data_IF_576138043188
#
_entry.id   IF_576138043188
#
_cell.length_a   1.000
_cell.length_b   1.000
_cell.length_c   1.000
_cell.angle_alpha   90.00
_cell.angle_beta   90.00
_cell.angle_gamma   90.00
#
_symmetry.space_group_name_H-M   'P 1'
#
loop_
_entity.id
_entity.type
_entity.pdbx_description
1 polymer ?
#
# COMPACT_ATOMS: atom_id res chain seq x y z
N UNK A 1 3.11 6.21 15.82
CA UNK A 1 1.83 6.67 15.07
C UNK A 1 1.65 5.34 14.18
N UNK A 2 -0.45 5.19 14.56
CA UNK A 2 -0.59 4.09 13.53
C UNK A 2 -1.88 4.25 12.57
N UNK A 3 -2.11 3.36 11.54
CA UNK A 3 -2.76 3.52 11.11
C UNK A 3 -4.07 3.51 11.18
N UNK A 4 -4.72 3.14 12.07
CA UNK A 4 -5.92 3.14 13.09
C UNK A 4 -5.87 1.81 14.24
N UNK A 5 -7.36 1.77 14.72
CA UNK A 5 -7.84 1.47 15.91
C UNK A 5 -6.89 -0.77 15.91
N UNK A 6 -6.86 -1.06 14.69
CA UNK A 6 -6.42 -2.55 14.49
C UNK A 6 -4.95 -2.61 14.79
N UNK A 7 -4.46 -1.18 14.16
CA UNK A 7 -2.91 -1.33 14.56
C UNK A 7 -2.44 -1.18 16.01
N UNK A 8 -3.42 -0.27 17.10
CA UNK A 8 -3.10 0.05 17.95
C UNK A 8 -3.13 -1.45 19.15
N UNK A 9 -4.19 -1.94 18.48
CA UNK A 9 -4.98 -3.42 19.68
C UNK A 9 -3.45 -3.96 19.11
N UNK A 10 -2.74 -4.34 17.82
CA UNK A 10 -1.91 -5.01 17.94
C UNK A 10 -0.79 -4.72 18.67
N UNK A 11 -0.27 -3.31 18.66
CA UNK A 11 0.70 -3.33 20.02
C UNK A 11 0.29 -3.24 21.41
N UNK A 12 -1.04 -3.36 21.60
CA UNK A 12 -1.51 -3.18 23.18
C UNK A 12 -1.54 -4.91 23.52
N UNK A 13 -1.69 -6.28 22.33
CA UNK A 13 -1.94 -7.60 22.90
C UNK A 13 -0.27 -7.96 22.26
N UNK A 14 0.70 -7.49 21.90
CA UNK A 14 2.30 -7.66 21.87
C UNK A 14 3.14 -7.70 22.70
N UNK A 15 2.47 -6.88 23.91
CA UNK A 15 3.44 -6.83 25.14
C UNK A 15 4.84 -6.01 24.57
N UNK A 16 4.65 -5.31 23.67
CA UNK A 16 6.32 -5.05 23.27
C UNK A 16 6.85 -3.58 23.72
N UNK A 17 6.43 -3.38 25.26
CA UNK A 17 6.78 -1.73 26.17
C UNK A 17 5.66 -0.27 25.03
N UNK A 18 5.27 -0.30 24.53
CA UNK A 18 4.90 0.60 23.87
C UNK A 18 3.25 0.67 24.59
N UNK A 19 3.48 2.12 25.74
CA UNK A 19 2.36 2.59 26.29
C UNK A 19 1.61 3.23 25.19
N UNK A 20 0.11 2.84 25.36
CA UNK A 20 -0.98 2.89 24.54
C UNK A 20 -1.67 4.68 24.46
N UNK A 21 -1.03 5.14 25.50
CA UNK A 21 -1.32 6.67 25.86
C UNK A 21 -0.19 7.44 24.47
N UNK A 22 1.24 6.47 23.98
CA UNK A 22 2.43 6.90 23.39
C UNK A 22 1.53 6.40 21.64
N UNK A 23 0.65 5.89 21.56
CA UNK A 23 0.14 5.82 19.93
C UNK A 23 -1.13 6.55 20.00
N UNK A 24 -1.03 7.64 18.92
CA UNK A 24 -1.42 7.72 17.73
C UNK A 24 -2.01 7.64 16.44
N UNK A 25 -3.23 7.53 16.36
CA UNK A 25 -3.81 6.38 15.03
C UNK A 25 -3.95 8.06 14.03
N UNK A 26 -2.87 7.99 12.81
CA UNK A 26 -3.18 8.82 12.00
C UNK A 26 -3.59 8.41 10.48
N UNK A 27 -3.94 7.19 10.69
CA UNK A 27 -4.44 7.05 8.95
C UNK A 27 -2.95 6.60 8.37
N UNK A 28 -3.75 6.63 6.83
CA UNK A 28 -2.38 6.34 5.83
C UNK A 28 -2.42 6.95 4.93
N UNK A 29 -1.82 8.83 5.09
CA UNK A 29 -1.56 10.11 4.55
C UNK A 29 -1.47 9.62 3.11
N UNK A 30 -0.29 8.73 2.43
CA UNK A 30 0.06 8.49 1.49
C UNK A 30 -1.16 8.10 0.37
N UNK A 31 -1.79 7.10 1.01
CA UNK A 31 -3.50 6.95 0.43
C UNK A 31 -4.29 7.86 -0.15
N UNK A 32 -4.06 8.84 0.31
CA UNK A 32 -4.98 10.10 -0.20
C UNK A 32 -4.92 10.15 -1.68
N UNK A 33 -4.20 9.99 -2.91
CA UNK A 33 -4.22 9.82 -4.47
C UNK A 33 -5.35 8.81 -4.81
N UNK A 34 -5.88 7.34 -3.99
CA UNK A 34 -7.05 6.68 -4.33
C UNK A 34 -8.24 7.02 -4.45
N UNK A 35 -8.59 7.18 -5.63
CA UNK A 35 -10.40 7.18 -5.52
C UNK A 35 -11.19 6.47 -4.64
N UNK A 36 -12.47 6.85 -4.78
CA UNK A 36 -13.49 6.09 -3.98
C UNK A 36 -14.08 5.30 -4.96
N UNK A 37 -15.08 3.85 -4.47
CA UNK A 37 -15.92 3.86 -5.44
C UNK A 37 -17.24 4.70 -5.89
N UNK A 38 -17.60 4.35 -6.91
CA UNK A 38 -18.25 5.54 -7.41
C UNK A 38 -17.94 7.10 -8.16
N UNK A 39 -16.28 7.19 -8.03
CA UNK A 39 -15.60 8.13 -8.67
C UNK A 39 -15.53 7.73 -9.81
N UNK A 40 -16.03 6.47 -10.69
CA UNK A 40 -15.99 5.91 -11.91
C UNK A 40 -17.30 5.16 -11.83
N UNK A 41 -18.36 5.40 -13.41
CA UNK A 41 -19.11 4.70 -13.13
C UNK A 41 -18.10 2.93 -13.68
N UNK A 42 -18.78 1.95 -13.19
CA UNK A 42 -18.33 0.14 -13.51
C UNK A 42 -18.28 0.24 -14.59
N UNK A 43 -17.57 -0.66 -15.12
CA UNK A 43 -17.51 -0.70 -16.52
C UNK A 43 -16.82 0.69 -17.63
N UNK A 44 -16.77 1.57 -16.69
CA UNK A 44 -15.96 2.74 -17.88
C UNK A 44 -17.17 3.38 -18.74
N UNK A 45 -17.12 3.87 -19.92
CA UNK A 45 -17.88 4.59 -20.98
C UNK A 45 -17.84 3.43 -22.00
N UNK A 46 -17.03 2.23 -21.68
CA UNK A 46 -17.23 0.91 -22.98
C UNK A 46 -17.77 -0.11 -22.40
N UNK A 47 -18.46 0.20 -20.89
CA UNK A 47 -19.04 -1.54 -20.58
C UNK A 47 -18.40 -2.59 -20.05
N UNK A 48 -16.71 -2.31 -19.98
CA UNK A 48 -15.77 -3.18 -20.22
C UNK A 48 -15.51 -3.15 -18.61
N UNK A 49 -15.71 -4.73 -17.51
CA UNK A 49 -15.44 -4.33 -16.08
C UNK A 49 -13.53 -4.55 -16.18
N UNK A 50 -12.94 -3.48 -15.05
CA UNK A 50 -11.53 -3.57 -14.97
C UNK A 50 -11.39 -4.85 -13.79
N UNK A 51 -10.57 -5.41 -13.78
CA UNK A 51 -10.02 -6.37 -13.19
C UNK A 51 -8.58 -6.12 -12.67
N UNK A 52 -8.17 -5.70 -11.82
CA UNK A 52 -6.53 -6.27 -11.36
C UNK A 52 -6.55 -6.96 -10.49
N UNK A 53 -5.79 -7.64 -11.29
CA UNK A 53 -4.97 -8.88 -10.56
C UNK A 53 -3.74 -8.53 -9.73
N UNK A 54 -3.57 -8.52 -8.90
CA UNK A 54 -2.16 -8.30 -8.14
C UNK A 54 -1.47 -8.56 -6.77
N UNK A 55 -1.02 -9.97 -7.65
CA UNK A 55 -0.91 -11.22 -6.39
C UNK A 55 0.62 -10.92 -5.82
N UNK A 56 0.78 -11.11 -4.20
CA UNK A 56 2.36 -11.23 -3.80
C UNK A 56 2.90 -12.29 -4.23
N UNK A 57 4.03 -11.79 -3.89
CA UNK A 57 5.37 -13.38 -4.32
C UNK A 57 5.55 -13.68 -2.79
N UNK A 58 6.33 -15.27 -3.20
CA UNK A 58 6.53 -16.19 -2.49
C UNK A 58 6.92 -16.14 -1.03
N UNK A 59 7.42 -14.60 -0.14
CA UNK A 59 7.82 -14.34 0.50
C UNK A 59 9.33 -14.90 0.99
N UNK A 60 9.97 -14.95 2.27
CA UNK A 60 10.77 -15.33 2.94
C UNK A 60 11.11 -16.78 3.48
N UNK A 61 9.63 -17.21 3.73
CA UNK A 61 9.31 -18.04 4.53
C UNK A 61 8.82 -19.06 3.57
N UNK A 62 9.08 -20.25 3.92
CA UNK A 62 7.81 -21.89 3.17
C UNK A 62 6.33 -21.39 3.45
N UNK A 63 6.09 -20.63 4.34
CA UNK A 63 4.80 -20.64 5.15
C UNK A 63 3.62 -20.77 3.52
N UNK A 64 3.21 -21.98 3.84
CA UNK A 64 2.08 -22.07 2.65
C UNK A 64 0.70 -20.83 2.30
N UNK A 65 0.39 -20.63 1.02
CA UNK A 65 -0.49 -19.69 0.87
C UNK A 65 -0.05 -18.04 0.78
N UNK A 66 1.42 -17.79 0.73
CA UNK A 66 1.97 -16.31 0.69
C UNK A 66 1.62 -15.82 -1.04
N UNK A 67 1.22 -16.75 -1.77
CA UNK A 67 1.25 -16.23 -3.03
C UNK A 67 0.31 -16.98 -4.08
N UNK A 68 -0.91 -16.40 -4.71
CA UNK A 68 -1.64 -17.28 -5.14
C UNK A 68 -1.27 -17.89 -6.78
N UNK A 69 -0.07 -17.02 -7.02
CA UNK A 69 0.69 -16.88 -8.86
C UNK A 69 0.79 -18.78 -9.30
N UNK A 70 1.18 -19.08 -7.51
CA UNK A 70 1.94 -20.65 -7.81
C UNK A 70 0.58 -21.75 -8.08
N UNK A 71 -0.52 -21.37 -7.39
CA UNK A 71 -1.43 -22.90 -7.36
C UNK A 71 -2.87 -22.21 -7.77
N UNK A 72 -3.25 -20.94 -8.03
CA UNK A 72 -4.09 -20.45 -8.63
C UNK A 72 -4.53 -19.56 -9.19
N UNK A 73 -3.30 -18.42 -9.53
CA UNK A 73 -3.11 -17.98 -10.61
C UNK A 73 -3.76 -18.10 -11.60
N UNK A 74 -3.26 -19.23 -12.63
CA UNK A 74 -3.51 -19.29 -14.02
C UNK A 74 -4.84 -19.95 -14.34
N UNK A 75 -5.97 -20.58 -12.94
CA UNK A 75 -7.31 -20.67 -13.23
C UNK A 75 -7.96 -19.48 -13.00
N UNK A 76 -7.55 -18.39 -11.94
CA UNK A 76 -8.17 -17.19 -11.76
C UNK A 76 -8.41 -16.41 -13.13
N UNK A 77 -6.97 -16.41 -13.59
CA UNK A 77 -6.55 -15.40 -15.16
C UNK A 77 -7.56 -16.25 -16.49
N UNK A 78 -7.89 -17.31 -16.48
CA UNK A 78 -8.61 -18.14 -17.47
C UNK A 78 -10.10 -17.93 -17.37
N UNK A 79 -10.43 -17.60 -15.59
CA UNK A 79 -11.95 -18.11 -15.32
C UNK A 79 -12.49 -16.07 -15.70
N UNK A 80 -11.37 -15.36 -15.17
CA UNK A 80 -11.38 -13.82 -15.73
C UNK A 80 -11.39 -13.27 -17.52
N UNK A 81 -10.85 -14.31 -17.85
CA UNK A 81 -10.50 -14.09 -19.51
C UNK A 81 -11.85 -14.69 -19.97
N UNK A 82 -12.63 -15.76 -19.48
CA UNK A 82 -13.95 -16.47 -19.94
C UNK A 82 -14.77 -15.26 -20.06
N UNK A 83 -14.58 -14.49 -19.32
CA UNK A 83 -15.50 -13.19 -19.73
C UNK A 83 -15.45 -12.13 -20.26
N UNK A 84 -16.01 -11.34 -21.78
CA UNK A 84 -15.64 -10.86 -22.99
C UNK A 84 -15.82 -9.75 -22.05
N UNK A 85 -16.52 -9.21 -21.25
CA UNK A 85 -16.60 -8.18 -20.61
C UNK A 85 -15.64 -7.71 -19.33
N UNK A 86 -14.84 -8.28 -19.45
CA UNK A 86 -13.63 -7.90 -18.36
C UNK A 86 -12.97 -7.58 -19.27
N UNK A 87 -11.77 -6.61 -19.13
CA UNK A 87 -10.64 -5.68 -19.08
C UNK A 87 -9.71 -6.32 -17.66
N UNK A 88 -8.44 -6.82 -17.84
CA UNK A 88 -7.57 -7.61 -17.09
C UNK A 88 -6.23 -6.78 -16.99
N UNK A 89 -5.88 -6.09 -15.81
CA UNK A 89 -4.70 -5.50 -15.77
C UNK A 89 -4.57 -6.75 -14.19
N UNK A 90 -3.18 -6.97 -14.95
CA UNK A 90 -2.16 -8.30 -14.23
C UNK A 90 -0.88 -7.55 -13.53
N UNK A 91 -0.76 -7.08 -12.08
CA UNK A 91 0.45 -6.65 -11.84
C UNK A 91 1.32 -7.03 -11.12
N UNK A 92 2.13 -8.33 -11.42
CA UNK A 92 3.06 -9.51 -11.01
C UNK A 92 3.73 -8.30 -9.54
N UNK A 93 4.24 -8.82 -8.33
CA UNK A 93 5.11 -8.41 -7.55
C UNK A 93 6.90 -9.01 -8.34
N UNK A 94 7.08 -7.42 -8.11
CA UNK A 94 8.83 -7.26 -8.78
C UNK A 94 9.61 -8.62 -8.02
N UNK A 95 9.44 -9.65 -7.25
CA UNK A 95 10.17 -10.48 -6.71
C UNK A 95 9.59 -11.80 -7.26
N UNK A 96 8.20 -11.58 -7.70
CA UNK A 96 8.14 -13.12 -8.20
C UNK A 96 8.90 -14.05 -8.70
N UNK A 97 9.16 -15.10 -8.37
CA UNK A 97 10.25 -15.97 -8.68
C UNK A 97 12.00 -15.95 -8.19
N UNK A 98 11.46 -14.48 -7.16
CA UNK A 98 13.15 -14.84 -6.65
C UNK A 98 13.48 -15.91 -5.63
N UNK A 99 12.66 -16.41 -4.96
CA UNK A 99 12.94 -17.43 -4.11
C UNK A 99 12.58 -19.16 -4.32
N UNK A 100 11.12 -18.94 -5.09
CA UNK A 100 10.82 -19.95 -5.87
C UNK A 100 10.78 -19.81 -7.32
N UNK A 101 11.83 -20.78 -8.15
CA UNK A 101 11.66 -20.63 -9.57
C UNK A 101 10.13 -21.24 -10.12
N UNK A 102 9.45 -21.76 -9.46
CA UNK A 102 8.21 -22.40 -9.94
C UNK A 102 7.21 -21.36 -10.17
N UNK A 103 7.17 -20.55 -9.16
CA UNK A 103 6.76 -19.05 -9.21
C UNK A 103 6.60 -18.14 -10.58
N UNK A 104 8.17 -17.74 -10.46
CA UNK A 104 8.53 -17.54 -11.67
C UNK A 104 7.74 -18.04 -13.15
N UNK A 105 8.09 -19.38 -13.21
CA UNK A 105 7.48 -20.37 -14.36
C UNK A 105 6.13 -20.08 -14.61
N UNK A 106 5.20 -19.81 -13.30
CA UNK A 106 3.95 -19.67 -13.12
C UNK A 106 3.35 -18.22 -13.93
N UNK A 107 4.01 -17.37 -13.69
CA UNK A 107 4.15 -16.05 -13.51
C UNK A 107 4.38 -15.78 -15.35
N UNK A 108 5.25 -16.34 -15.61
CA UNK A 108 5.72 -16.32 -17.46
C UNK A 108 4.05 -16.89 -17.60
N UNK A 109 3.37 -18.11 -17.47
CA UNK A 109 2.15 -18.42 -18.23
C UNK A 109 1.38 -17.38 -17.74
N UNK A 110 1.04 -16.92 -16.74
CA UNK A 110 0.17 -16.04 -16.60
C UNK A 110 0.04 -14.83 -17.60
N UNK A 111 1.45 -13.91 -17.84
CA UNK A 111 1.92 -13.00 -18.39
C UNK A 111 1.35 -13.41 -19.86
N UNK A 112 1.60 -14.85 -20.90
CA UNK A 112 1.11 -15.48 -21.57
C UNK A 112 -0.02 -15.29 -21.89
N UNK A 113 -1.06 -16.20 -20.84
CA UNK A 113 -2.52 -15.83 -20.94
C UNK A 113 -2.96 -14.56 -21.60
N UNK A 114 -2.43 -13.47 -20.62
CA UNK A 114 -3.17 -12.01 -20.67
C UNK A 114 -2.11 -11.51 -21.76
N UNK A 115 -1.47 -11.64 -22.34
CA UNK A 115 -0.81 -11.18 -24.11
C UNK A 115 -1.39 -12.15 -25.11
N UNK A 116 -1.85 -13.35 -25.03
CA UNK A 116 -2.78 -13.93 -25.91
C UNK A 116 -4.25 -13.67 -25.98
N UNK A 117 -4.64 -13.29 -24.59
CA UNK A 117 -6.52 -13.12 -25.07
C UNK A 117 -6.07 -11.07 -25.38
N UNK A 118 -5.14 -10.56 -25.05
CA UNK A 118 -4.86 -9.07 -26.11
C UNK A 118 -4.58 -8.94 -27.07
N UNK A 119 -4.17 -10.20 -27.37
CA UNK A 119 -3.88 -10.35 -29.13
C UNK A 119 -5.23 -10.36 -29.91
N UNK A 120 -5.52 -9.14 -30.93
CA UNK A 120 -6.32 -8.75 -31.63
C UNK A 120 -7.22 -7.70 -31.37
N UNK A 121 -7.22 -6.86 -30.51
CA UNK A 121 -7.85 -5.84 -29.83
C UNK A 121 -7.64 -4.27 -30.54
N UNK A 122 -7.79 -3.35 -30.80
CA UNK A 122 -7.45 -2.25 -31.52
C UNK A 122 -6.51 -1.99 -31.44
N UNK A 123 -6.28 -1.03 -32.35
CA UNK A 123 -4.19 -0.48 -32.27
C UNK A 123 -4.11 0.38 -31.46
N UNK A 124 -3.31 1.01 -30.63
CA UNK A 124 -3.32 2.44 -29.82
C UNK A 124 -3.73 3.34 -30.43
N UNK A 125 -3.96 4.42 -30.41
CA UNK A 125 -4.13 5.69 -31.03
C UNK A 125 -2.93 6.58 -31.02
N UNK A 126 -2.44 6.68 -32.16
CA UNK A 126 -0.76 7.35 -32.22
C UNK A 126 -0.90 8.63 -31.74
N UNK A 127 -1.98 9.67 -31.25
CA UNK A 127 -2.04 11.02 -30.67
C UNK A 127 -1.83 10.76 -29.29
N UNK A 128 -2.25 9.36 -28.89
CA UNK A 128 -2.12 9.36 -27.16
C UNK A 128 -0.86 8.93 -26.65
N UNK A 129 -0.43 7.69 -27.80
CA UNK A 129 1.39 7.37 -27.77
C UNK A 129 2.11 8.59 -27.80
N UNK A 130 2.14 9.87 -28.69
CA UNK A 130 2.51 10.46 -28.78
C UNK A 130 2.85 11.40 -27.25
N UNK A 131 1.44 11.48 -26.76
CA UNK A 131 1.25 12.20 -25.71
C UNK A 131 1.62 11.76 -24.57
N UNK A 132 1.65 10.14 -24.40
CA UNK A 132 2.80 9.61 -23.13
C UNK A 132 4.64 9.71 -23.57
N UNK A 133 5.07 9.72 -24.40
CA UNK A 133 6.30 9.83 -25.04
C UNK A 133 6.52 11.26 -24.81
N UNK A 134 5.74 12.59 -24.51
CA UNK A 134 5.63 13.85 -24.12
C UNK A 134 5.76 13.85 -23.29
N UNK A 135 5.24 13.21 -22.10
CA UNK A 135 5.21 13.15 -20.56
C UNK A 135 6.18 12.28 -20.07
N UNK A 136 6.81 11.07 -20.79
CA UNK A 136 7.77 10.43 -20.22
C UNK A 136 8.70 11.65 -20.24
N UNK A 137 9.26 12.38 -21.33
CA UNK A 137 10.36 13.52 -21.57
C UNK A 137 10.21 13.73 -19.91
N UNK A 138 9.09 14.57 -20.06
CA UNK A 138 8.84 16.01 -18.68
C UNK A 138 9.22 14.90 -17.05
N UNK A 139 8.31 14.25 -17.11
CA UNK A 139 8.86 13.12 -16.19
C UNK A 139 10.57 13.00 -15.86
N UNK A 140 10.96 12.41 -16.53
CA UNK A 140 12.50 11.70 -16.81
C UNK A 140 12.97 12.78 -16.16
N UNK A 141 12.85 14.44 -16.97
CA UNK A 141 13.95 15.47 -16.63
C UNK A 141 13.48 16.01 -15.39
N UNK A 142 12.64 16.24 -14.81
CA UNK A 142 12.22 16.43 -13.47
C UNK A 142 12.52 15.32 -12.23
N UNK A 143 12.57 13.84 -12.80
CA UNK A 143 13.35 12.90 -12.07
C UNK A 143 14.67 12.59 -11.92
N UNK A 144 15.38 13.01 -12.82
CA UNK A 144 17.17 12.81 -13.21
C UNK A 144 17.80 12.62 -12.08
N UNK A 145 18.38 12.48 -11.79
CA UNK A 145 19.73 12.66 -10.70
C UNK A 145 20.55 13.03 -11.38
N UNK A 146 21.01 14.32 -11.24
CA UNK A 146 22.47 14.84 -11.60
C UNK A 146 23.10 14.27 -10.45
N UNK A 147 23.49 12.45 -10.73
CA UNK A 147 24.30 12.23 -9.57
C UNK A 147 26.02 11.84 -10.86
N UNK A 148 27.31 11.72 -10.25
CA UNK A 148 28.36 11.72 -11.43
C UNK A 148 27.92 9.98 -11.54
N UNK A 149 28.52 9.25 -12.13
CA UNK A 149 28.73 7.92 -13.33
C UNK A 149 28.97 7.02 -11.85
N UNK A 150 30.04 7.74 -10.81
CA UNK A 150 30.35 6.38 -9.89
C UNK A 150 30.10 7.11 -8.67
N UNK A 151 28.98 8.18 -8.35
CA UNK A 151 28.71 8.13 -7.19
C UNK A 151 28.27 7.20 -5.55
N UNK A 152 28.99 6.77 -4.99
CA UNK A 152 29.12 5.74 -3.79
C UNK A 152 27.56 6.26 -3.10
N UNK A 153 27.09 5.10 -2.43
CA UNK A 153 26.07 5.41 -1.32
C UNK A 153 26.26 6.37 -0.40
N UNK A 154 27.57 7.06 0.15
CA UNK A 154 27.78 8.05 1.15
C UNK A 154 27.27 9.76 0.18
N UNK A 155 27.37 9.59 -0.87
CA UNK A 155 27.51 10.86 -2.02
C UNK A 155 25.92 10.78 -2.50
N UNK A 156 25.57 9.93 -2.63
CA UNK A 156 23.91 9.56 -2.80
C UNK A 156 22.98 10.50 -1.89
N UNK A 157 23.53 9.85 -0.44
CA UNK A 157 22.87 9.99 0.86
C UNK A 157 23.07 11.86 0.99
N UNK A 158 24.37 12.35 0.74
CA UNK A 158 24.84 13.77 0.86
C UNK A 158 24.40 14.50 -0.01
N UNK A 159 23.78 13.93 -1.21
CA UNK A 159 23.09 14.58 -1.90
C UNK A 159 21.51 15.07 -1.37
N UNK A 160 21.19 14.34 -0.92
CA UNK A 160 19.96 14.39 -0.12
C UNK A 160 19.50 15.66 0.60
N UNK A 161 20.18 16.69 -0.37
CA UNK A 161 19.43 18.04 0.12
C UNK A 161 18.02 18.47 0.13
N UNK A 162 17.32 19.36 0.88
CA UNK A 162 16.11 19.32 0.55
C UNK A 162 15.85 20.16 -0.83
N UNK A 163 14.76 19.17 -1.36
CA UNK A 163 14.77 19.66 -2.65
C UNK A 163 13.98 21.22 -2.80
N UNK A 164 14.03 21.87 -3.92
CA UNK A 164 13.97 23.15 -4.29
C UNK A 164 12.24 23.59 -4.41
N UNK A 165 12.47 24.68 -3.49
CA UNK A 165 10.62 24.54 -3.17
C UNK A 165 9.71 24.40 -4.30
N UNK A 166 8.51 23.50 -3.84
CA UNK A 166 7.85 23.41 -5.17
C UNK A 166 7.99 22.13 -6.36
N UNK A 167 9.73 21.54 -6.28
CA UNK A 167 9.68 20.68 -7.06
C UNK A 167 9.38 19.62 -6.85
N UNK A 168 8.95 18.78 -5.87
CA UNK A 168 7.68 17.94 -5.20
C UNK A 168 6.28 18.16 -5.87
N UNK A 169 5.71 19.00 -5.80
CA UNK A 169 4.64 19.30 -6.91
C UNK A 169 4.57 19.82 -7.88
N UNK A 170 5.87 20.17 -8.73
CA UNK A 170 5.68 19.34 -9.89
C UNK A 170 5.74 18.23 -10.84
N UNK A 171 6.94 17.42 -9.91
CA UNK A 171 7.09 16.26 -9.95
C UNK A 171 5.79 15.28 -9.54
N UNK A 172 4.65 15.39 -8.79
CA UNK A 172 3.74 14.68 -8.79
C UNK A 172 2.86 15.08 -9.54
N UNK A 173 2.95 16.64 -10.52
CA UNK A 173 1.78 16.75 -11.57
C UNK A 173 2.44 16.30 -13.04
N UNK A 174 3.68 15.84 -13.07
CA UNK A 174 4.01 15.46 -14.25
C UNK A 174 3.83 13.89 -13.55
N UNK A 175 4.18 13.18 -12.86
CA UNK A 175 3.62 12.06 -12.54
C UNK A 175 2.28 11.96 -12.93
N UNK A 176 0.79 12.27 -12.35
CA UNK A 176 -0.46 12.21 -12.96
C UNK A 176 -0.66 12.46 -14.36
N UNK A 177 0.19 13.50 -14.88
CA UNK A 177 0.24 13.59 -16.72
C UNK A 177 0.33 12.57 -16.99
N UNK A 178 1.73 11.91 -16.67
CA UNK A 178 2.40 10.84 -17.01
C UNK A 178 1.19 9.35 -16.80
N UNK A 179 0.29 9.49 -15.64
CA UNK A 179 -0.65 8.10 -15.98
C UNK A 179 -1.13 8.56 -16.71
N UNK A 180 -2.35 9.28 -16.33
CA UNK A 180 -3.72 9.96 -17.48
C UNK A 180 -2.71 9.55 -19.03
N UNK A 181 -1.90 10.11 -19.63
CA UNK A 181 -1.52 9.46 -21.10
C UNK A 181 -0.78 8.03 -20.94
N UNK A 182 -0.44 7.15 -20.04
CA UNK A 182 -0.11 6.15 -20.05
C UNK A 182 -1.84 5.10 -20.38
N UNK A 183 -2.45 5.45 -19.59
CA UNK A 183 -4.62 5.29 -19.57
C UNK A 183 -4.32 5.17 -20.90
N UNK A 184 -4.56 6.54 -21.60
CA UNK A 184 -4.87 6.88 -22.44
C UNK A 184 -4.14 6.29 -23.90
N UNK A 185 -2.99 6.09 -23.40
CA UNK A 185 -2.41 5.22 -24.34
C UNK A 185 -2.67 3.49 -25.32
N UNK A 186 -3.40 2.93 -23.93
CA UNK A 186 -3.92 1.63 -24.17
C UNK A 186 -5.44 1.81 -24.80
N UNK A 187 -5.83 0.84 -25.34
CA UNK A 187 -7.11 0.56 -26.19
C UNK A 187 -8.01 -0.07 -24.56
N UNK A 188 -9.12 0.79 -24.42
CA UNK A 188 -9.83 0.80 -23.55
C UNK A 188 -9.92 -1.01 -22.80
N UNK A 189 -10.30 -1.77 -23.48
CA UNK A 189 -10.19 -3.39 -23.82
C UNK A 189 -9.23 -4.10 -23.77
N UNK A 190 -7.80 -3.66 -23.67
CA UNK A 190 -6.83 -4.39 -23.97
C UNK A 190 -5.91 -4.48 -22.27
N UNK A 191 -6.27 -5.84 -21.85
CA UNK A 191 -5.64 -7.09 -21.28
C UNK A 191 -4.19 -6.50 -21.11
N UNK A 192 -3.22 -6.24 -19.98
CA UNK A 192 -2.58 -5.68 -19.48
C UNK A 192 -1.78 -6.06 -18.25
N UNK A 193 -0.20 -6.31 -19.00
CA UNK A 193 0.82 -6.97 -17.82
C UNK A 193 1.55 -5.59 -17.50
N UNK A 194 1.29 -5.26 -16.27
CA UNK A 194 2.19 -4.17 -15.52
C UNK A 194 2.54 -4.12 -14.77
N UNK A 195 4.67 -4.79 -15.58
CA UNK A 195 5.55 -4.93 -14.78
C UNK A 195 6.53 -4.36 -14.68
N UNK A 196 6.62 -3.03 -15.00
CA UNK A 196 7.25 -1.81 -15.02
C UNK A 196 7.07 -1.44 -13.56
N UNK A 197 8.09 -0.27 -12.91
CA UNK A 197 8.15 0.37 -11.57
C UNK A 197 6.81 1.57 -11.78
N UNK A 198 6.45 2.08 -12.68
CA UNK A 198 5.23 2.63 -13.15
C UNK A 198 4.12 2.06 -14.41
N UNK A 199 2.99 2.34 -14.40
CA UNK A 199 2.48 2.70 -13.26
C UNK A 199 2.43 2.16 -12.06
N UNK A 200 2.17 3.38 -11.07
CA UNK A 200 2.48 2.54 -9.56
C UNK A 200 0.98 2.29 -9.35
N UNK A 201 0.97 1.02 -8.04
CA UNK A 201 -0.16 0.23 -7.65
C UNK A 201 -1.43 1.07 -7.29
N UNK A 202 -1.48 2.22 -7.06
CA UNK A 202 -2.43 3.05 -6.69
C UNK A 202 -2.92 3.75 -8.04
N UNK A 203 -1.94 3.89 -9.04
CA UNK A 203 -3.09 4.46 -10.30
C UNK A 203 -3.64 3.23 -11.05
N UNK A 204 -3.36 1.68 -11.04
CA UNK A 204 -3.89 0.35 -11.20
C UNK A 204 -5.02 0.42 -10.52
N UNK A 205 -5.13 0.93 -9.41
CA UNK A 205 -6.54 0.66 -8.38
C UNK A 205 -7.44 2.02 -8.58
N UNK A 206 -7.05 3.00 -9.06
CA UNK A 206 -8.09 4.10 -10.05
C UNK A 206 -8.47 3.60 -11.06
N UNK A 207 -7.53 2.69 -11.94
CA UNK A 207 -8.19 2.42 -12.68
C UNK A 207 -9.16 1.03 -13.05
N UNK A 208 -8.92 -0.31 -11.88
CA UNK A 208 -9.59 -1.06 -11.59
C UNK A 208 -11.06 -0.86 -11.20
N UNK A 209 -11.92 -1.54 -11.23
CA UNK A 209 -13.29 -1.44 -10.41
C UNK A 209 -13.61 -3.05 -9.45
N UNK A 210 -12.60 -3.85 -9.49
CA UNK A 210 -12.23 -5.04 -8.66
C UNK A 210 -10.98 -5.18 -8.47
N UNK A 211 -10.79 -5.59 -7.35
CA UNK A 211 -9.39 -6.04 -7.36
C UNK A 211 -9.30 -7.57 -6.53
N UNK A 212 -8.19 -8.44 -7.77
CA UNK A 212 -7.93 -9.46 -6.93
C UNK A 212 -6.24 -9.65 -6.34
N UNK A 213 -6.13 -10.31 -5.05
CA UNK A 213 -5.19 -10.09 -4.49
C UNK A 213 -4.63 -11.44 -3.37
N UNK A 214 -4.11 -11.55 -2.90
CA UNK A 214 -3.56 -12.33 -1.82
C UNK A 214 -3.56 -11.78 -0.25
N UNK A 215 -3.61 -12.42 0.78
CA UNK A 215 -3.32 -11.95 2.33
C UNK A 215 -2.12 -11.15 2.23
N UNK A 216 -2.56 -9.55 1.62
CA UNK A 216 -1.45 -8.58 1.39
C UNK A 216 -1.88 -7.24 2.20
N UNK A 217 -0.91 -6.56 2.13
CA UNK A 217 -1.04 -5.28 2.43
C UNK A 217 -1.50 -4.10 1.19
N UNK A 218 -1.40 -4.88 -0.10
CA UNK A 218 -2.09 -4.65 -0.88
C UNK A 218 -3.52 -4.27 -1.01
N UNK A 219 -3.79 -5.15 -0.24
CA UNK A 219 -5.71 -5.22 0.21
C UNK A 219 -5.83 -3.99 0.90
N UNK A 220 -5.42 -4.46 2.43
CA UNK A 220 -5.71 -3.12 3.48
C UNK A 220 -5.40 -1.34 2.42
N UNK A 221 -4.47 -1.32 1.71
CA UNK A 221 -4.65 -0.03 0.87
C UNK A 221 -5.72 0.32 -0.13
N UNK A 222 -5.85 -0.79 -0.80
CA UNK A 222 -7.07 -1.00 -1.71
C UNK A 222 -8.92 -0.68 -0.93
N UNK A 223 -8.44 -1.11 0.40
CA UNK A 223 -9.78 -1.04 1.04
C UNK A 223 -9.71 0.64 1.14
N UNK A 224 -8.91 1.54 0.82
CA UNK A 224 -9.48 2.64 1.14
C UNK A 224 -10.24 3.44 -0.05
N UNK A 225 -10.47 2.60 -0.83
CA UNK A 225 -11.32 2.93 -2.09
C UNK A 225 -12.79 2.07 -1.90
N UNK A 226 -12.91 1.44 -1.13
CA UNK A 226 -13.72 0.91 -0.63
C UNK A 226 -14.62 0.20 -1.72
N UNK A 227 -14.21 -0.35 -2.96
CA UNK A 227 -14.22 -1.13 -4.29
C UNK A 227 -14.35 -2.30 -3.69
N UNK A 228 -15.02 -2.96 -4.01
CA UNK A 228 -14.81 -4.91 -4.38
C UNK A 228 -14.01 -5.76 -4.26
N UNK A 229 -12.98 -6.44 -3.49
CA UNK A 229 -12.43 -7.08 -3.84
C UNK A 229 -12.09 -8.19 -3.50
N UNK A 230 -11.45 -9.30 -3.80
CA UNK A 230 -11.34 -10.93 -3.93
C UNK A 230 -9.97 -11.10 -3.04
N UNK A 231 -10.06 -12.25 -2.13
CA UNK A 231 -8.82 -12.87 -2.45
C UNK A 231 -8.65 -14.41 -2.43
N UNK A 232 -7.60 -14.73 -2.98
CA UNK A 232 -7.18 -15.88 -3.42
C UNK A 232 -6.75 -17.02 -1.72
N UNK A 233 -7.99 -18.16 -2.09
CA UNK A 233 -7.41 -19.28 -0.21
C UNK A 233 -6.74 -20.04 -1.10
N UNK A 234 -5.27 -20.09 -1.16
CA UNK A 234 -4.25 -20.76 -1.52
C UNK A 234 -3.69 -21.69 0.02
N UNK A 235 -3.93 -21.56 1.28
CA UNK A 235 -4.05 -21.87 2.47
C UNK A 235 -4.52 -23.04 2.65
N UNK A 236 -5.53 -23.99 2.25
CA UNK A 236 -6.00 -25.28 2.28
C UNK A 236 -6.95 -25.19 3.62
N UNK A 237 -6.97 -23.90 4.31
CA UNK A 237 -8.33 -23.64 5.19
C UNK A 237 -9.65 -23.83 4.28
N UNK A 238 -10.19 -23.93 5.56
CA UNK A 238 -11.74 -23.13 4.93
C UNK A 238 -12.37 -22.37 4.99
N UNK A 239 -13.28 -21.98 4.35
CA UNK A 239 -13.60 -20.76 4.33
C UNK A 239 -13.47 -20.11 5.43
N UNK A 240 -14.23 -20.46 6.47
CA UNK A 240 -14.51 -19.91 7.79
C UNK A 240 -13.30 -19.68 8.52
N UNK A 241 -12.53 -20.97 8.49
CA UNK A 241 -10.96 -20.89 8.65
C UNK A 241 -10.11 -19.50 8.42
N UNK A 242 -10.22 -19.03 7.12
CA UNK A 242 -9.46 -18.50 6.26
C UNK A 242 -9.81 -17.17 6.41
N UNK A 243 -11.42 -16.62 6.80
CA UNK A 243 -12.01 -15.41 7.46
C UNK A 243 -11.42 -15.06 8.58
N UNK A 244 -11.70 -15.77 9.89
CA UNK A 244 -10.67 -15.87 11.12
C UNK A 244 -9.56 -15.37 11.55
N UNK A 245 -8.76 -16.44 10.51
CA UNK A 245 -7.22 -15.99 10.78
C UNK A 245 -6.74 -14.67 9.86
N UNK A 246 -7.70 -14.22 8.91
CA UNK A 246 -7.09 -13.21 8.06
C UNK A 246 -8.18 -11.68 8.48
N UNK A 247 -8.00 -10.71 8.62
CA UNK A 247 -8.73 -10.02 9.25
C UNK A 247 -9.64 -9.27 7.86
N UNK A 248 -8.41 -8.68 7.05
CA UNK A 248 -8.84 -8.39 5.60
C UNK A 248 -9.57 -8.89 4.78
N UNK A 249 -9.58 -11.06 5.02
CA UNK A 249 -10.38 -11.72 4.30
C UNK A 249 -12.14 -11.37 4.64
N UNK A 250 -12.42 -10.90 6.10
CA UNK A 250 -13.68 -10.77 6.77
C UNK A 250 -15.03 -10.33 5.65
N UNK A 251 -14.18 -9.23 4.97
CA UNK A 251 -14.63 -7.92 3.98
C UNK A 251 -14.73 -8.93 2.29
N UNK A 252 -13.99 -9.60 1.98
CA UNK A 252 -13.63 -9.93 0.78
C UNK A 252 -14.93 -10.81 0.26
N UNK A 253 -13.94 -11.15 -1.27
CA UNK A 253 -15.13 -12.57 -2.09
C UNK A 253 -13.98 -13.69 -1.74
N UNK A 254 -14.06 -14.77 -1.16
CA UNK A 254 -12.67 -15.31 -1.46
C UNK A 254 -12.98 -16.65 -2.61
N UNK A 255 -11.88 -16.32 -2.76
CA UNK A 255 -11.54 -17.20 -4.30
C UNK A 255 -10.96 -18.69 -3.70
N UNK A 256 -11.41 -20.25 -4.99
CA UNK A 256 -10.73 -21.56 -4.67
C UNK A 256 -9.26 -21.30 -5.79
N UNK A 257 -8.45 -22.26 -5.26
CA UNK A 257 -7.75 -22.41 -6.43
C UNK A 257 -7.94 -22.90 -7.57
N UNK A 258 -8.79 -23.50 -8.01
CA UNK A 258 -9.75 -23.63 -9.14
C UNK A 258 -10.19 -22.29 -10.01
N UNK A 259 -10.49 -20.99 -9.53
CA UNK A 259 -10.89 -19.85 -9.82
C UNK A 259 -12.67 -19.69 -9.49
N UNK A 260 -13.14 -20.47 -8.83
CA UNK A 260 -14.30 -20.48 -7.74
C UNK A 260 -14.73 -19.37 -7.40
N UNK A 261 -15.84 -18.74 -7.05
CA UNK A 261 -16.14 -17.69 -7.01
C UNK A 261 -15.94 -16.32 -8.01
N UNK A 262 -14.93 -16.52 -9.10
CA UNK A 262 -14.80 -15.60 -10.28
C UNK A 262 -16.14 -15.41 -10.42
N UNK A 263 -17.01 -15.74 -10.94
CA UNK A 263 -18.34 -15.42 -11.65
C UNK A 263 -18.85 -14.49 -10.36
N UNK A 264 -19.23 -14.54 -9.17
CA UNK A 264 -19.84 -13.87 -8.41
C UNK A 264 -19.08 -12.84 -8.03
N UNK A 265 -17.63 -12.96 -7.67
CA UNK A 265 -17.39 -11.43 -7.70
C UNK A 265 -17.64 -10.53 -8.86
N UNK A 266 -17.58 -10.29 -10.15
CA UNK A 266 -18.13 -10.40 -11.32
C UNK A 266 -19.47 -9.27 -11.05
N UNK A 267 -20.21 -10.57 -11.06
CA UNK A 267 -21.87 -10.50 -10.68
C UNK A 267 -21.76 -9.10 -9.68
N UNK A 268 -21.22 -9.28 -8.47
CA UNK A 268 -21.22 -8.34 -7.42
C UNK A 268 -20.97 -6.88 -8.06
N UNK A 269 -19.68 -6.73 -8.58
CA UNK A 269 -19.40 -5.31 -9.32
C UNK A 269 -20.59 -4.74 -10.52
N UNK A 270 -20.45 -6.01 -11.28
CA UNK A 270 -21.97 -5.65 -12.46
C UNK A 270 -23.12 -4.77 -12.09
N UNK A 271 -23.45 -5.89 -10.53
CA UNK A 271 -25.28 -5.25 -9.73
C UNK A 271 -24.67 -4.87 -8.59
N UNK A 272 -24.17 -3.81 -8.12
CA UNK A 272 -23.88 -3.26 -6.99
C UNK A 272 -24.88 -3.27 -5.86
N UNK A 273 -25.98 -3.58 -6.19
CA UNK A 273 -27.12 -3.51 -5.04
C UNK A 273 -27.14 -5.48 -4.63
N UNK A 274 -26.72 -6.28 -5.60
CA UNK A 274 -26.44 -7.36 -4.93
C UNK A 274 -25.19 -7.97 -3.64
N UNK A 275 -24.27 -6.61 -3.80
CA UNK A 275 -22.72 -6.69 -2.86
C UNK A 275 -23.32 -6.67 -1.42
N UNK A 276 -23.04 -7.54 -0.76
CA UNK A 276 -23.47 -7.99 0.68
C UNK A 276 -22.61 -7.56 1.53
N UNK A 277 -21.18 -7.50 0.77
CA UNK A 277 -19.98 -7.09 1.59
C UNK A 277 -19.53 -5.47 2.00
N UNK A 278 -20.26 -4.81 1.34
CA UNK A 278 -19.99 -3.18 0.88
C UNK A 278 -20.13 -2.88 2.77
N UNK A 279 -21.19 -3.05 3.01
CA UNK A 279 -21.22 -2.58 4.59
C UNK A 279 -19.93 -3.00 5.56
N UNK A 280 -19.89 -4.54 5.05
CA UNK A 280 -18.30 -4.93 6.23
C UNK A 280 -16.88 -4.23 5.56
N UNK A 281 -16.77 -3.88 4.06
CA UNK A 281 -15.60 -3.29 3.70
C UNK A 281 -15.71 -1.93 4.49
N UNK A 282 -16.79 -1.01 4.63
CA UNK A 282 -16.64 0.21 5.12
C UNK A 282 -16.76 0.47 6.59
N UNK A 283 -16.80 -0.84 7.35
CA UNK A 283 -16.76 -0.99 9.20
C UNK A 283 -15.44 -1.15 8.73
N UNK A 284 -14.53 -2.20 7.75
CA UNK A 284 -13.03 -2.70 8.21
C UNK A 284 -12.20 -1.55 7.86
N UNK A 285 -12.57 -0.79 6.93
CA UNK A 285 -11.59 0.22 6.37
C UNK A 285 -11.46 1.27 8.01
N UNK A 286 -12.53 1.44 8.40
CA UNK A 286 -12.57 2.59 10.02
C UNK A 286 -11.68 1.93 10.82
N UNK A 287 -11.80 0.23 10.98
CA UNK A 287 -10.94 -0.13 12.08
C UNK A 287 -9.70 -0.53 11.88
N UNK A 288 -9.22 -0.36 10.03
CA UNK A 288 -7.72 -0.49 9.61
C UNK A 288 -7.26 0.72 9.24
N UNK A 289 -7.99 1.88 9.01
CA UNK A 289 -7.30 3.31 8.47
C UNK A 289 -7.76 4.27 9.35
N UNK A 290 -9.04 4.31 10.49
CA UNK A 290 -9.37 4.99 10.88
C UNK A 290 -10.26 6.05 10.04
N UNK A 291 -11.22 7.05 10.63
CA UNK A 291 -12.33 7.83 10.14
C UNK A 291 -12.00 8.33 8.81
N UNK A 292 -12.78 8.46 7.80
CA UNK A 292 -12.74 9.38 6.47
C UNK A 292 -12.61 10.92 6.97
N UNK A 293 -13.45 11.66 8.18
CA UNK A 293 -13.11 12.54 8.25
C UNK A 293 -12.95 13.46 9.91
N UNK A 294 -11.77 13.85 10.11
CA UNK A 294 -10.72 14.81 9.15
C UNK A 294 -9.85 13.45 8.19
N UNK A 295 -9.84 14.15 7.15
CA UNK A 295 -9.09 12.68 6.01
C UNK A 295 -7.27 12.83 7.20
N UNK A 296 -6.99 11.38 6.92
CA UNK A 296 -5.70 11.13 7.10
C UNK A 296 -4.69 12.10 7.11
N UNK A 297 -4.13 12.90 6.34
CA UNK A 297 -3.46 13.64 5.78
C UNK A 297 -3.68 15.25 6.58
N UNK A 298 -4.52 15.16 7.14
CA UNK A 298 -4.72 15.71 8.32
C UNK A 298 -4.79 15.83 9.40
N UNK A 299 -5.12 14.34 9.79
CA UNK A 299 -4.59 13.96 11.41
C UNK A 299 -3.06 13.60 11.72
N UNK A 300 -2.56 13.22 10.05
CA UNK A 300 -1.01 13.07 10.50
C UNK A 300 -0.49 14.45 10.37
N UNK A 301 -0.93 15.67 10.17
CA UNK A 301 -0.27 16.83 10.14
C UNK A 301 -0.56 17.38 11.63
N UNK A 302 -1.78 17.18 11.91
CA UNK A 302 -2.23 17.67 13.58
C UNK A 302 -1.06 16.71 14.27
N UNK A 303 -0.73 15.56 14.12
CA UNK A 303 0.02 14.90 14.70
C UNK A 303 1.66 15.23 15.20
N UNK A 304 2.06 16.02 13.54
CA UNK A 304 3.21 15.75 13.60
C UNK A 304 3.43 17.98 14.23
N UNK A 305 2.36 18.32 14.16
CA UNK A 305 2.10 19.97 14.55
C UNK A 305 2.29 19.22 16.30
N UNK A 306 1.84 18.73 16.89
CA UNK A 306 1.94 18.41 17.79
C UNK A 306 3.21 17.62 18.52
N UNK A 307 4.09 16.81 18.19
CA UNK A 307 4.91 16.70 18.41
C UNK A 307 5.89 17.72 18.30
N UNK A 308 6.09 18.65 17.26
CA UNK A 308 6.85 19.70 17.16
C UNK A 308 6.98 20.85 18.57
N UNK A 309 5.81 20.90 18.68
CA UNK A 309 5.35 21.68 19.88
C UNK A 309 5.99 21.45 21.30
N UNK A 310 5.67 20.26 21.26
CA UNK A 310 6.24 19.25 22.35
C UNK A 310 7.67 19.35 22.74
N UNK A 311 8.77 18.94 21.29
CA UNK A 311 9.85 19.18 21.53
C UNK A 311 10.56 20.18 21.61
N UNK A 312 9.53 21.42 21.05
CA UNK A 312 9.88 22.94 21.69
C UNK A 312 10.09 23.21 23.06
N UNK A 313 8.63 22.62 23.46
CA UNK A 313 8.66 22.58 25.21
C UNK A 313 9.81 22.35 26.15
N UNK A 314 9.74 20.77 25.58
CA UNK A 314 11.02 19.52 25.82
C UNK A 314 12.38 20.83 25.74
N UNK A 315 12.89 21.49 25.00
CA UNK A 315 14.29 21.82 24.48
C UNK A 315 14.15 23.10 25.36
N UNK A 316 13.04 24.08 25.52
CA UNK A 316 12.89 25.67 26.54
C UNK A 316 13.15 24.88 27.90
N UNK A 317 12.76 24.16 28.72
CA UNK A 317 13.04 23.39 29.79
C UNK A 317 14.37 23.30 29.99
N UNK A 318 14.77 22.36 28.93
CA UNK A 318 16.43 22.71 29.00
C UNK A 318 17.57 23.32 28.97
N UNK A 319 16.91 24.47 28.43
CA UNK A 319 17.84 25.61 28.42
C UNK A 319 17.51 26.70 29.73
N UNK A 320 15.99 26.56 30.16
CA UNK A 320 15.77 27.05 31.06
C UNK A 320 16.45 26.21 32.37
N UNK A 321 16.72 25.00 32.83
CA UNK A 321 17.09 24.07 33.70
C UNK A 321 18.84 24.09 33.35
N UNK A 322 19.43 25.13 33.21
CA UNK A 322 20.49 25.24 33.00
C UNK A 322 21.76 24.18 33.80
N UNK A 323 22.74 23.97 33.64
CA UNK A 323 23.78 22.38 34.37
C UNK A 323 23.79 22.84 35.42
N UNK A 324 23.54 23.87 36.38
CA UNK A 324 23.60 24.69 37.72
C UNK A 324 22.44 24.29 38.66
N UNK A 325 21.64 22.93 38.32
CA UNK A 325 20.88 22.66 39.15
C UNK A 325 21.28 20.96 39.51
N UNK A 326 22.23 20.60 39.61
CA UNK A 326 23.28 19.95 39.63
C UNK A 326 24.21 20.02 41.17
N UNK A 327 24.20 21.14 40.95
CA UNK A 327 25.51 21.47 42.55
C UNK A 327 24.67 21.62 43.39
N UNK A 328 23.80 21.19 43.86
CA UNK A 328 22.31 21.33 45.32
C UNK A 328 22.78 20.06 45.72
N UNK A 329 24.27 20.17 46.28
CA UNK A 329 24.34 17.98 47.13
C UNK A 329 24.05 18.51 48.47
N UNK A 330 23.84 17.04 49.28
CA UNK A 330 23.35 17.80 50.57
C UNK A 330 24.16 18.14 51.71
N UNK A 331 23.60 18.94 52.26
CA UNK A 331 24.22 19.29 54.13
C UNK A 331 25.19 18.62 54.43
N UNK A 332 26.49 19.38 54.75
CA UNK A 332 27.16 19.02 55.70
C UNK A 332 26.60 19.18 56.96
N UNK A 333 26.39 17.98 57.55
CA UNK A 333 25.93 18.16 58.89
C UNK A 333 26.97 17.29 59.82
N UNK A 334 27.48 18.33 60.82
CA UNK A 334 28.36 17.74 61.54
C UNK A 334 28.81 15.96 61.78
N UNK A 335 30.23 16.58 61.60
CA UNK A 335 31.37 15.62 61.80
C UNK A 335 31.59 16.48 63.61
N UNK A 336 31.12 15.47 64.82
CA UNK A 336 31.55 16.43 66.37
C UNK A 336 32.79 15.60 66.40
N UNK A 337 34.46 16.20 67.14
CA UNK A 337 35.57 15.32 67.58
C UNK A 337 34.46 14.52 68.86
N UNK A 338 34.84 13.71 68.89
CA UNK A 338 34.75 12.55 69.78
C UNK A 338 36.23 11.62 69.03
N UNK A 339 37.01 10.90 69.64
CA UNK A 339 38.03 11.08 71.20
C UNK A 339 38.61 10.02 71.04
N UNK A 340 40.02 10.61 70.66
CA UNK A 340 41.00 9.10 71.17
C UNK A 340 41.08 8.65 72.38
N UNK A 341 40.42 6.94 72.43
CA UNK A 341 41.06 6.14 73.32
C UNK A 341 42.15 5.13 73.31
N UNK A 342 43.19 5.23 73.84
CA UNK A 342 44.25 4.75 74.16
C UNK A 342 44.13 3.83 75.87
N UNK A 343 43.55 2.66 75.89
CA UNK A 343 43.86 1.63 76.23
C UNK A 343 44.28 1.87 77.96
N UNK A 344 44.52 0.87 78.93
CA UNK A 344 43.69 -0.38 78.81
C UNK A 344 42.83 -0.59 79.76
#
# INVERSE_FOLDING_TARGET
>A
WVAGEAARERYRLAEVGVDDKDVVEVGRPQLAPIRHAGARAAGGGDGLLTVLYAPTWEGFTDDPGNTSVLTAGENIVRALLADPRVRLLYKPHPMTGSIDPRAGAADRRIRALVHRAGAGRAQPDPEAVAALEEATRALEELTRADLRQHADEVERMLHQQAPAPGRAQQTAEALRRWEEAYWAARPAGQHQVVDGPRPGLFSCFNEADVLVSDVSSVVSDYLTSEKPYAVANTSGMTEDGFRRAFPTVRAATVLGPDGAGVPGLLRTVRHPEEDALAPARAALKVRLLGPAEPPSLVRFDKAVQALAREAEVRARHLREDGPDAAASGPDQARVGVLGEDGRP
#
